data_IF_144093429223
#
_entry.id   IF_144093429223
#
_cell.length_a   1.000
_cell.length_b   1.000
_cell.length_c   1.000
_cell.angle_alpha   90.00
_cell.angle_beta   90.00
_cell.angle_gamma   90.00
#
_symmetry.space_group_name_H-M   'P 1'
#
loop_
_entity.id
_entity.type
_entity.pdbx_description
1 polymer ?
#
# COMPACT_ATOMS: atom_id res chain seq x y z
N UNK A 1 -11.97 -10.21 11.65
CA UNK A 1 -11.61 -9.73 10.01
C UNK A 1 -12.64 -9.54 9.47
N UNK A 2 -13.77 -10.56 9.61
CA UNK A 2 -14.99 -10.76 8.58
C UNK A 2 -15.70 -9.13 8.67
N UNK A 3 -15.95 -8.56 10.06
CA UNK A 3 -16.90 -7.23 10.59
C UNK A 3 -16.12 -6.30 10.50
N UNK A 4 -15.19 -6.09 9.87
CA UNK A 4 -14.38 -4.95 9.72
C UNK A 4 -14.28 -4.64 8.44
N UNK A 5 -14.40 -5.60 7.20
CA UNK A 5 -14.82 -5.74 5.83
C UNK A 5 -16.29 -5.34 5.85
N UNK A 6 -17.21 -5.31 6.23
CA UNK A 6 -18.50 -5.20 6.37
C UNK A 6 -18.31 -3.83 6.57
N UNK A 7 -18.22 -3.51 7.55
CA UNK A 7 -18.61 -1.78 7.98
C UNK A 7 -18.08 -1.14 7.09
N UNK A 8 -16.52 -0.99 6.36
CA UNK A 8 -15.87 -0.38 5.54
C UNK A 8 -16.76 -0.20 4.01
N UNK A 9 -17.30 -1.82 3.83
CA UNK A 9 -18.24 -1.76 2.80
C UNK A 9 -19.24 -0.52 3.18
N UNK A 10 -20.13 -0.71 4.11
CA UNK A 10 -21.62 -0.16 4.71
C UNK A 10 -21.22 1.37 4.71
N UNK A 11 -20.03 1.59 4.71
CA UNK A 11 -19.86 3.28 5.04
C UNK A 11 -19.39 4.06 3.68
N UNK A 12 -18.95 2.85 2.73
CA UNK A 12 -18.97 3.57 1.17
C UNK A 12 -20.60 3.54 0.73
N UNK A 13 -20.83 2.97 1.13
CA UNK A 13 -22.83 2.82 0.44
C UNK A 13 -24.10 4.20 1.02
N UNK A 14 -23.33 4.74 2.41
CA UNK A 14 -24.36 5.34 2.84
C UNK A 14 -24.87 6.83 2.30
N UNK A 15 -24.43 7.19 1.08
CA UNK A 15 -24.00 8.48 0.18
C UNK A 15 -24.64 8.93 -1.31
N UNK A 16 -25.58 7.93 -2.09
CA UNK A 16 -25.71 7.28 -3.31
C UNK A 16 -27.17 7.80 -3.59
N UNK A 17 -27.30 9.16 -4.25
CA UNK A 17 -28.63 9.44 -4.71
C UNK A 17 -29.14 8.87 -6.32
N UNK A 18 -29.95 8.62 -6.46
CA UNK A 18 -30.35 7.37 -7.53
C UNK A 18 -29.93 7.82 -8.94
N UNK A 19 -29.65 9.10 -9.35
CA UNK A 19 -29.38 9.50 -10.42
C UNK A 19 -27.89 9.20 -10.88
N UNK A 20 -26.99 9.24 -9.75
CA UNK A 20 -25.25 8.94 -10.31
C UNK A 20 -25.39 7.71 -9.38
N UNK A 21 -25.77 6.53 -9.49
CA UNK A 21 -25.36 5.35 -8.91
C UNK A 21 -25.03 4.40 -9.72
N UNK A 22 -25.18 4.33 -10.87
CA UNK A 22 -24.53 3.37 -11.58
C UNK A 22 -23.30 4.22 -12.07
N UNK A 23 -22.81 5.12 -12.45
CA UNK A 23 -21.35 5.61 -12.52
C UNK A 23 -20.49 5.65 -11.12
N UNK A 24 -21.56 5.55 -9.81
CA UNK A 24 -20.45 5.55 -9.19
C UNK A 24 -20.05 3.79 -8.54
N UNK A 25 -21.15 3.18 -9.37
CA UNK A 25 -21.01 1.59 -8.52
C UNK A 25 -19.76 1.14 -9.74
N UNK A 26 -20.23 1.73 -11.60
CA UNK A 26 -18.92 1.12 -11.68
C UNK A 26 -17.74 1.78 -11.35
N UNK A 27 -17.54 3.20 -10.78
CA UNK A 27 -16.03 3.57 -10.38
C UNK A 27 -15.75 2.48 -9.10
N UNK A 28 -16.36 2.37 -8.08
CA UNK A 28 -16.24 1.41 -6.96
C UNK A 28 -15.90 0.18 -7.76
N UNK A 29 -16.41 -0.49 -8.60
CA UNK A 29 -16.05 -1.79 -9.05
C UNK A 29 -14.70 -1.54 -10.03
N UNK A 30 -14.44 -0.92 -10.67
CA UNK A 30 -13.27 -0.68 -11.26
C UNK A 30 -12.14 0.00 -10.39
N UNK A 31 -12.56 0.94 -9.53
CA UNK A 31 -11.39 1.05 -8.56
C UNK A 31 -10.68 -0.44 -7.48
N UNK A 32 -12.08 -0.87 -6.86
CA UNK A 32 -11.51 -2.42 -6.43
C UNK A 32 -10.55 -3.49 -7.11
N UNK A 33 -11.66 -3.59 -8.53
CA UNK A 33 -10.40 -4.46 -9.26
C UNK A 33 -9.28 -4.04 -9.50
N UNK A 34 -8.64 -2.52 -9.72
CA UNK A 34 -7.63 -2.21 -9.97
C UNK A 34 -6.67 -2.27 -8.89
N UNK A 35 -7.46 -2.43 -7.12
CA UNK A 35 -6.79 -2.83 -6.43
C UNK A 35 -6.10 -4.43 -5.71
N UNK A 36 -6.92 -5.47 -6.59
CA UNK A 36 -6.95 -6.86 -6.73
C UNK A 36 -5.29 -6.73 -7.37
N UNK A 37 -4.91 -6.10 -8.21
CA UNK A 37 -3.64 -5.86 -9.05
C UNK A 37 -2.34 -5.96 -7.69
N UNK A 38 -1.47 -6.63 -7.94
CA UNK A 38 -0.63 -7.00 -7.17
C UNK A 38 0.84 -6.02 -7.72
N UNK A 39 1.45 -5.97 -6.93
CA UNK A 39 2.76 -5.14 -7.26
C UNK A 39 4.23 -6.20 -6.91
N UNK A 40 4.99 -6.52 -7.78
CA UNK A 40 6.39 -7.51 -7.30
C UNK A 40 6.57 -7.02 -6.50
N UNK A 41 7.59 -7.60 -5.14
CA UNK A 41 8.28 -6.93 -3.99
C UNK A 41 9.42 -8.06 -4.33
N UNK A 42 10.46 -7.89 -3.42
CA UNK A 42 11.69 -8.41 -2.72
C UNK A 42 11.53 -8.24 -1.46
N UNK A 43 12.15 -9.26 -0.96
CA UNK A 43 12.29 -9.11 0.79
C UNK A 43 13.59 -9.64 0.60
N UNK A 44 14.75 -9.34 1.80
CA UNK A 44 15.80 -10.03 2.39
C UNK A 44 15.02 -10.91 3.61
N UNK A 45 14.82 -12.18 4.04
CA UNK A 45 14.77 -13.01 4.20
C UNK A 45 16.25 -13.69 5.25
N UNK A 46 16.43 -13.13 6.92
CA UNK A 46 17.34 -13.52 7.68
C UNK A 46 17.04 -14.54 8.42
N UNK A 47 17.59 -15.54 8.09
CA UNK A 47 17.48 -16.98 9.52
C UNK A 47 18.82 -16.62 9.84
N UNK A 48 18.64 -17.97 10.83
CA UNK A 48 19.84 -17.68 11.46
C UNK A 48 21.22 -18.51 11.04
N UNK A 49 20.73 -18.96 9.72
CA UNK A 49 21.83 -20.03 9.20
C UNK A 49 22.00 -19.50 7.59
N UNK A 50 20.66 -18.97 6.88
CA UNK A 50 20.80 -18.44 5.66
C UNK A 50 20.54 -16.77 5.18
N UNK A 51 21.25 -15.73 4.63
CA UNK A 51 20.12 -14.52 4.39
C UNK A 51 20.05 -14.82 2.55
N UNK A 52 18.75 -14.87 2.15
CA UNK A 52 18.56 -14.94 1.30
C UNK A 52 17.52 -13.45 0.18
N UNK A 53 17.24 -13.31 -1.05
CA UNK A 53 16.43 -12.54 -1.59
C UNK A 53 15.12 -13.40 -1.91
N UNK A 54 13.98 -12.98 -1.41
CA UNK A 54 12.93 -13.43 -1.88
C UNK A 54 11.56 -13.06 -2.78
N UNK A 55 11.20 -13.28 -3.78
CA UNK A 55 9.96 -12.87 -4.77
C UNK A 55 8.41 -12.83 -3.67
N UNK A 56 8.01 -11.93 -3.97
CA UNK A 56 6.86 -11.86 -3.53
C UNK A 56 5.59 -10.91 -4.13
N UNK A 57 4.62 -10.71 -3.73
CA UNK A 57 3.15 -9.79 -4.06
C UNK A 57 2.87 -9.01 -3.39
N UNK A 58 2.87 -7.42 -3.16
CA UNK A 58 2.02 -6.60 -2.49
C UNK A 58 1.11 -5.94 -3.04
N UNK A 59 0.14 -6.15 -2.16
CA UNK A 59 -1.16 -5.63 -2.99
C UNK A 59 -1.13 -3.89 -2.05
N UNK A 60 -1.56 -2.82 -2.72
CA UNK A 60 -1.64 -1.34 -2.68
C UNK A 60 -2.52 -1.02 -2.16
N UNK A 61 -3.47 -0.89 -0.63
CA UNK A 61 -4.65 -0.44 -1.15
C UNK A 61 -4.79 0.75 0.26
N UNK A 62 -5.06 2.14 -0.16
CA UNK A 62 -4.97 2.98 0.39
C UNK A 62 -6.37 3.68 0.55
N UNK A 63 -7.18 3.77 2.16
CA UNK A 63 -8.54 3.43 2.27
C UNK A 63 -8.62 4.89 2.28
N UNK A 64 -7.38 5.81 2.44
CA UNK A 64 -7.88 7.34 3.23
C UNK A 64 -6.44 7.85 2.53
N UNK A 65 -6.51 8.81 1.93
CA UNK A 65 -6.11 10.12 1.15
C UNK A 65 -6.10 11.37 1.32
N UNK A 66 -5.18 12.37 2.01
CA UNK A 66 -5.37 13.60 2.60
C UNK A 66 -4.51 14.40 1.80
N UNK A 67 -5.60 15.52 0.97
CA UNK A 67 -4.76 16.13 -0.19
C UNK A 67 -3.96 17.63 0.81
N UNK A 68 -3.20 18.23 0.44
CA UNK A 68 -2.79 19.46 1.03
C UNK A 68 -3.24 20.44 -0.04
N UNK A 69 -3.20 19.88 -1.31
CA UNK A 69 -3.60 21.16 -2.42
C UNK A 69 -5.03 21.32 -2.26
N UNK A 70 -5.85 20.38 -1.75
CA UNK A 70 -7.47 20.68 -1.65
C UNK A 70 -7.72 20.81 -0.06
N UNK A 71 -6.43 20.53 0.68
CA UNK A 71 -6.77 20.98 2.13
C UNK A 71 -8.72 19.98 2.28
N UNK A 72 -8.21 19.01 1.71
CA UNK A 72 -9.61 17.59 2.06
C UNK A 72 -9.32 16.43 1.87
N UNK A 73 -9.99 15.23 2.45
CA UNK A 73 -9.85 14.08 2.41
C UNK A 73 -10.30 13.68 0.92
N UNK A 74 -9.57 12.82 0.20
CA UNK A 74 -10.07 12.66 -1.50
C UNK A 74 -10.30 11.01 -1.22
N UNK A 75 -12.09 11.27 -1.63
CA UNK A 75 -12.34 9.97 -1.63
C UNK A 75 -11.66 8.71 -2.39
N UNK A 76 -11.09 7.88 -2.47
CA UNK A 76 -10.11 7.22 -2.95
C UNK A 76 -11.33 6.34 -4.42
N UNK A 77 -12.35 6.34 -4.19
CA UNK A 77 -13.47 6.11 -5.83
C UNK A 77 -12.83 6.92 -6.46
N UNK A 78 -13.07 8.20 -5.84
CA UNK A 78 -13.07 9.16 -6.45
C UNK A 78 -12.01 9.96 -7.23
N UNK A 79 -10.80 8.99 -7.01
CA UNK A 79 -9.46 9.95 -6.98
C UNK A 79 -9.09 9.36 -8.18
N UNK A 80 -9.67 7.85 -8.76
CA UNK A 80 -9.37 7.38 -10.61
C UNK A 80 -9.87 9.01 -11.33
N UNK A 81 -10.90 10.04 -10.94
CA UNK A 81 -10.84 11.08 -11.91
C UNK A 81 -10.49 12.05 -11.02
N UNK A 82 -9.86 12.47 -10.19
CA UNK A 82 -9.35 13.65 -9.97
C UNK A 82 -8.18 14.25 -10.59
N UNK A 83 -8.72 15.34 -11.26
CA UNK A 83 -7.78 16.33 -11.69
C UNK A 83 -5.88 15.83 -11.18
N UNK A 84 -5.19 15.40 -11.56
CA UNK A 84 -3.59 15.71 -11.23
C UNK A 84 -3.65 16.89 -10.68
N UNK A 85 -3.81 17.94 -10.81
CA UNK A 85 -3.40 19.07 -10.46
C UNK A 85 -3.76 19.30 -8.69
N UNK A 86 -4.94 17.91 -8.25
CA UNK A 86 -5.16 17.95 -6.68
C UNK A 86 -3.96 16.91 -6.13
N UNK A 87 -3.38 16.21 -6.50
CA UNK A 87 -2.47 15.43 -6.29
C UNK A 87 -1.27 16.16 -6.02
N UNK A 88 -0.77 16.96 -6.53
CA UNK A 88 0.37 17.29 -6.95
C UNK A 88 1.22 18.58 -6.23
N UNK A 89 0.06 18.72 -4.79
CA UNK A 89 0.32 19.66 -3.67
C UNK A 89 0.88 18.67 -2.30
N UNK A 90 1.13 17.38 -2.88
CA UNK A 90 1.52 16.29 -1.80
C UNK A 90 0.35 15.92 -0.97
N UNK A 91 0.68 14.59 -0.67
CA UNK A 91 -0.32 13.84 0.15
C UNK A 91 -0.47 12.72 0.96
N UNK A 92 -0.89 12.87 2.38
CA UNK A 92 -0.81 11.62 3.28
C UNK A 92 -1.72 10.57 2.99
N UNK A 93 -1.20 9.35 3.22
CA UNK A 93 -2.14 8.57 2.35
C UNK A 93 -1.59 7.55 3.98
N UNK A 94 -3.15 6.99 4.62
CA UNK A 94 -3.37 5.60 5.65
C UNK A 94 -3.57 4.41 4.56
N UNK A 95 -2.57 3.72 4.32
CA UNK A 95 -2.32 2.40 3.21
C UNK A 95 -2.30 1.15 4.08
N UNK A 96 -3.16 0.26 3.74
CA UNK A 96 -3.18 -1.45 4.03
C UNK A 96 -2.39 -1.99 3.37
N UNK A 97 -1.26 -2.88 2.69
CA UNK A 97 -0.51 -3.89 2.80
C UNK A 97 -0.48 -5.10 2.59
N UNK A 98 -1.32 -6.02 2.20
CA UNK A 98 -1.10 -7.36 2.51
C UNK A 98 -0.17 -7.87 1.41
N UNK A 99 0.68 -8.61 1.84
CA UNK A 99 1.73 -9.19 1.39
C UNK A 99 1.63 -10.58 1.28
N UNK A 100 2.13 -11.38 0.28
CA UNK A 100 2.47 -12.68 0.20
C UNK A 100 4.26 -13.18 -0.62
N UNK A 101 4.79 -14.12 0.08
CA UNK A 101 6.01 -14.45 -0.83
C UNK A 101 6.05 -15.71 -1.16
N UNK A 102 6.78 -15.90 -2.37
CA UNK A 102 7.19 -17.19 -2.49
C UNK A 102 8.04 -17.85 -1.84
N UNK A 103 8.73 -19.37 -1.94
CA UNK A 103 9.55 -19.65 -1.82
C UNK A 103 9.25 -21.20 -0.79
N UNK A 104 10.54 -22.06 -0.38
CA UNK A 104 9.95 -22.81 0.49
C UNK A 104 10.46 -22.91 1.67
N UNK A 105 9.68 -22.92 2.85
CA UNK A 105 10.02 -22.09 4.05
C UNK A 105 10.80 -23.68 5.04
N UNK A 106 11.74 -24.19 4.41
CA UNK A 106 12.30 -25.23 4.99
C UNK A 106 13.09 -24.43 6.48
N UNK A 107 13.60 -23.63 6.63
CA UNK A 107 14.38 -23.33 7.05
C UNK A 107 13.85 -21.88 8.12
N UNK A 108 12.99 -20.75 7.56
CA UNK A 108 12.08 -19.62 7.99
C UNK A 108 10.43 -19.91 8.88
N UNK A 109 10.93 -19.17 10.06
CA UNK A 109 9.41 -19.63 10.55
C UNK A 109 8.59 -18.65 10.73
N UNK A 110 8.49 -17.73 9.07
CA UNK A 110 7.65 -16.62 9.37
C UNK A 110 6.47 -17.54 8.12
N UNK A 111 5.29 -16.71 8.48
CA UNK A 111 5.08 -16.86 7.53
C UNK A 111 4.37 -16.61 6.16
N UNK A 112 4.07 -17.00 4.99
CA UNK A 112 4.30 -16.79 3.55
C UNK A 112 3.06 -15.58 3.31
N UNK A 113 2.02 -14.91 4.40
CA UNK A 113 1.31 -14.09 4.09
C UNK A 113 1.45 -13.30 5.65
N UNK A 114 1.23 -12.00 5.66
CA UNK A 114 1.84 -10.78 6.43
C UNK A 114 0.69 -9.53 5.73
N UNK A 115 0.73 -8.80 6.47
CA UNK A 115 -0.16 -7.39 6.23
C UNK A 115 0.73 -6.61 7.18
N UNK A 116 0.90 -5.27 6.62
CA UNK A 116 1.50 -3.87 6.97
C UNK A 116 0.79 -3.03 6.85
N UNK A 117 0.43 -2.41 7.38
CA UNK A 117 -0.40 -1.08 7.42
C UNK A 117 0.56 0.52 8.08
N UNK A 118 0.16 1.55 7.78
CA UNK A 118 0.93 2.21 7.68
C UNK A 118 0.43 3.77 7.28
N UNK A 119 1.25 4.84 7.07
CA UNK A 119 1.24 6.41 6.70
C UNK A 119 2.32 6.50 5.87
N UNK A 120 2.08 7.13 5.21
CA UNK A 120 2.71 7.36 3.99
C UNK A 120 2.26 9.01 3.47
N UNK A 121 3.54 9.81 3.47
CA UNK A 121 3.71 11.34 2.90
C UNK A 121 4.33 10.89 1.01
N UNK A 122 3.23 11.64 0.66
CA UNK A 122 3.68 12.05 -0.85
C UNK A 122 4.22 13.45 -0.84
N UNK A 123 5.53 13.93 -1.68
CA UNK A 123 6.40 15.03 -1.67
C UNK A 123 6.75 14.80 -3.40
N UNK A 124 5.85 16.05 -4.22
CA UNK A 124 6.23 15.76 -5.61
C UNK A 124 6.94 16.85 -5.44
N UNK A 125 8.16 16.40 -7.02
CA UNK A 125 9.70 17.17 -6.74
C UNK A 125 9.39 17.55 -8.57
N UNK A 126 9.46 17.23 -9.34
CA UNK A 126 9.60 17.48 -10.72
C UNK A 126 7.93 17.55 -11.55
N UNK A 127 7.48 18.71 -12.18
CA UNK A 127 6.31 19.10 -12.87
C UNK A 127 5.03 18.63 -11.97
N UNK A 128 5.22 19.05 -10.66
CA UNK A 128 4.15 18.48 -9.70
C UNK A 128 4.13 17.32 -9.66
N UNK A 129 4.90 16.48 -9.18
CA UNK A 129 4.98 14.98 -9.36
C UNK A 129 4.85 14.42 -10.56
N UNK A 130 4.78 14.41 -11.76
CA UNK A 130 4.47 13.95 -12.98
C UNK A 130 5.36 13.31 -13.71
N UNK A 131 6.69 13.93 -13.44
CA UNK A 131 7.41 12.84 -13.79
C UNK A 131 8.65 12.12 -12.43
N UNK A 132 8.67 13.01 -11.41
CA UNK A 132 9.24 12.26 -9.87
C UNK A 132 8.62 13.04 -8.56
N UNK A 133 8.31 12.34 -7.92
CA UNK A 133 7.61 12.33 -6.31
C UNK A 133 8.36 11.17 -5.56
N UNK A 134 8.35 12.13 -4.53
CA UNK A 134 9.05 11.07 -3.12
C UNK A 134 8.22 10.81 -2.30
N UNK A 135 8.30 9.44 -1.55
CA UNK A 135 7.36 8.94 -0.15
C UNK A 135 8.16 8.86 0.51
N UNK A 136 7.87 9.51 1.82
CA UNK A 136 8.36 8.20 3.21
C UNK A 136 6.95 8.50 4.01
N UNK A 137 7.38 6.92 4.78
CA UNK A 137 6.54 6.53 5.65
C UNK A 137 6.63 5.52 6.50
N UNK A 138 5.75 5.69 7.30
CA UNK A 138 5.97 4.73 8.72
C UNK A 138 4.97 3.28 8.52
N UNK A 139 5.62 1.94 8.82
CA UNK A 139 4.47 0.85 8.88
C UNK A 139 5.11 0.07 10.22
N UNK A 140 3.58 -0.12 10.23
CA UNK A 140 3.47 -1.34 10.97
C UNK A 140 3.18 -3.09 10.57
N UNK A 141 4.30 -4.03 10.65
CA UNK A 141 3.88 -4.89 9.97
C UNK A 141 3.74 -6.38 10.76
N UNK A 142 2.43 -6.81 10.68
CA UNK A 142 2.25 -8.36 11.47
C UNK A 142 2.41 -9.10 10.47
N UNK A 143 3.56 -10.03 11.15
CA UNK A 143 3.73 -11.50 10.89
C UNK A 143 3.55 -12.80 11.33
N UNK A 144 2.92 -13.48 11.02
CA UNK A 144 2.54 -14.72 11.68
C UNK A 144 3.80 -15.65 11.30
N UNK A 145 4.20 -16.25 12.96
CA UNK A 145 5.24 -17.32 12.74
C UNK A 145 4.87 -18.49 13.17
N UNK A 146 5.15 -19.36 12.23
CA UNK A 146 5.05 -21.43 11.84
C UNK A 146 4.44 -21.85 14.01
N UNK A 147 5.77 -21.33 14.50
CA UNK A 147 5.98 -22.08 15.90
C UNK A 147 5.87 -21.04 16.72
N UNK A 148 5.75 -19.47 16.69
CA UNK A 148 6.05 -18.68 17.91
C UNK A 148 5.23 -17.66 17.97
N UNK A 149 4.15 -17.64 17.28
CA UNK A 149 2.79 -16.41 17.05
C UNK A 149 3.14 -15.26 16.77
N UNK A 150 2.72 -14.16 16.84
CA UNK A 150 2.96 -13.09 15.74
C UNK A 150 4.20 -12.34 16.08
N UNK A 151 4.74 -11.87 14.95
CA UNK A 151 6.09 -10.84 15.08
C UNK A 151 5.68 -9.55 14.50
N UNK A 152 5.64 -8.43 15.40
CA UNK A 152 4.98 -7.11 14.97
C UNK A 152 6.72 -6.39 14.87
N UNK A 153 6.88 -6.10 13.32
CA UNK A 153 8.00 -4.97 13.15
C UNK A 153 7.21 -3.71 12.56
N UNK A 154 7.83 -2.84 12.93
CA UNK A 154 8.50 -1.38 12.12
C UNK A 154 9.16 -1.25 11.43
N UNK A 155 8.73 -0.63 10.51
CA UNK A 155 9.51 -0.13 9.41
C UNK A 155 9.60 1.40 8.84
N UNK A 156 10.70 1.74 8.39
CA UNK A 156 10.54 2.99 7.32
C UNK A 156 10.62 2.72 6.20
N UNK A 157 9.42 3.58 5.84
CA UNK A 157 9.60 3.30 3.89
C UNK A 157 9.75 4.67 3.28
N UNK A 158 10.63 4.60 2.50
CA UNK A 158 11.37 5.24 1.37
C UNK A 158 10.67 4.79 0.50
N UNK A 159 10.52 5.78 -1.06
CA UNK A 159 9.67 5.54 -2.47
C UNK A 159 10.16 6.85 -3.13
N UNK A 160 10.12 5.98 -4.66
CA UNK A 160 10.76 7.46 -5.37
C UNK A 160 9.26 6.87 -6.66
N UNK A 161 8.68 7.74 -7.09
CA UNK A 161 7.54 7.68 -7.75
C UNK A 161 7.44 8.40 -9.12
N UNK A 162 7.48 7.80 -10.51
CA UNK A 162 7.42 8.50 -11.81
C UNK A 162 5.57 8.41 -12.61
N UNK A 163 5.86 8.98 -13.43
CA UNK A 163 4.69 8.60 -14.27
C UNK A 163 3.27 9.18 -13.40
N UNK A 164 3.14 10.46 -13.22
CA UNK A 164 1.70 10.57 -12.39
C UNK A 164 1.98 9.76 -10.79
N UNK A 165 2.65 9.45 -10.60
CA UNK A 165 2.75 8.47 -9.43
C UNK A 165 2.31 7.01 -9.37
N UNK A 166 1.89 6.26 -10.57
CA UNK A 166 1.43 5.18 -10.89
C UNK A 166 2.93 4.03 -10.92
N UNK A 167 3.99 4.46 -11.30
CA UNK A 167 4.95 3.52 -11.19
C UNK A 167 5.91 4.03 -10.07
N UNK A 168 6.61 3.18 -8.50
CA UNK A 168 7.24 3.67 -8.01
C UNK A 168 8.08 2.30 -7.40
N UNK A 169 8.86 3.08 -7.07
CA UNK A 169 10.26 2.16 -6.58
C UNK A 169 10.39 2.37 -5.14
N UNK A 170 9.90 1.22 -4.06
CA UNK A 170 10.26 1.40 -2.78
C UNK A 170 11.28 0.77 -1.96
N UNK A 171 11.41 1.30 -1.24
CA UNK A 171 12.39 0.85 -0.53
C UNK A 171 12.42 0.75 1.11
N UNK A 172 12.07 -0.39 2.39
CA UNK A 172 11.53 -0.25 3.65
C UNK A 172 12.91 -1.00 4.26
N UNK A 173 12.91 -0.12 5.44
CA UNK A 173 13.79 -0.93 6.58
C UNK A 173 13.30 -0.68 7.78
N UNK A 174 13.42 -2.17 8.06
CA UNK A 174 12.49 -2.86 9.19
C UNK A 174 13.51 -2.72 10.24
N UNK A 175 13.04 -1.95 11.63
CA UNK A 175 13.58 -1.09 12.62
C UNK A 175 14.15 -2.67 13.83
N UNK A 176 13.53 -3.36 13.93
CA UNK A 176 13.16 -4.74 14.38
C UNK A 176 12.66 -5.74 13.59
N UNK A 177 12.50 -6.94 14.05
CA UNK A 177 12.11 -8.18 13.42
C UNK A 177 13.47 -8.82 12.72
N UNK A 178 13.06 -9.61 12.21
CA UNK A 178 13.76 -10.82 11.42
C UNK A 178 13.99 -10.32 9.91
N UNK A 179 13.35 -9.73 9.30
CA UNK A 179 13.96 -8.90 8.50
C UNK A 179 14.08 -7.88 8.54
N UNK A 180 15.59 -7.51 7.41
CA UNK A 180 15.95 -6.06 7.82
C UNK A 180 15.71 -5.24 6.65
N UNK A 181 15.29 -5.47 5.62
CA UNK A 181 14.90 -4.69 4.51
C UNK A 181 13.79 -5.22 3.60
N UNK A 182 13.11 -4.55 2.82
CA UNK A 182 12.37 -4.83 1.57
C UNK A 182 12.48 -3.92 0.03
N UNK A 183 12.34 -4.56 -0.83
CA UNK A 183 12.10 -3.43 -1.56
C UNK A 183 11.43 -4.08 -2.81
N UNK A 184 10.86 -3.31 -3.46
CA UNK A 184 9.47 -3.67 -4.96
C UNK A 184 9.42 -2.11 -6.15
N UNK A 185 8.82 -3.05 -6.63
CA UNK A 185 8.08 -1.67 -7.67
C UNK A 185 6.74 -1.74 -7.15
N UNK A 186 6.20 -0.83 -7.00
CA UNK A 186 5.12 -0.42 -6.44
C UNK A 186 3.71 0.15 -7.93
N UNK A 187 3.14 -0.84 -8.25
CA UNK A 187 1.93 -0.19 -9.30
C UNK A 187 1.08 0.51 -8.50
N UNK A 188 0.73 1.93 -8.44
CA UNK A 188 -0.49 2.26 -7.70
C UNK A 188 -1.17 2.65 -8.62
N UNK A 189 -2.60 2.46 -8.53
CA UNK A 189 -3.83 2.80 -9.24
C UNK A 189 -4.51 3.39 -8.38
N UNK A 190 -4.81 4.33 -8.67
CA UNK A 190 -5.51 5.58 -8.17
C UNK A 190 -7.39 5.42 -8.40
#
# INVERSE_FOLDING_TARGET
MKVFTIIVFLFLFKNINSQDRTEKVTELVTWTLLQTVPSPAYFQDHDKESSGLRFGLAWNISPVNFSFNSNKLVNPVSFFKVNPVRRYGGSVELFAQPQWMTGEYEYSDLSRFHVNTGIRWFIPLIERGERLALSTGLKYAIREKKYSGNENAYAVELGIYSFFGVIGFKFDYYLNGSNKFAFGINLKYY
#
